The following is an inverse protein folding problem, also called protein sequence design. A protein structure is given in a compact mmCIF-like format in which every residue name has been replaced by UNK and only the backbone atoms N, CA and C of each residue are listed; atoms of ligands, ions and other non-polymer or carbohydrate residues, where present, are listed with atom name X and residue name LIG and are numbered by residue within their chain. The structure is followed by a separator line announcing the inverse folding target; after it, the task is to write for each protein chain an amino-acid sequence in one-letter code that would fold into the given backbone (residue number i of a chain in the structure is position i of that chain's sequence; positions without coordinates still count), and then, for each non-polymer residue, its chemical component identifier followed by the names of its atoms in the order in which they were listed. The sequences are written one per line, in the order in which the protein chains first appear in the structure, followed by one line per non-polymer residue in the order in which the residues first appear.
data_IF_479720995831
#
_entry.id   IF_479720995831
#
_cell.length_a   1.000
_cell.length_b   1.000
_cell.length_c   1.000
_cell.angle_alpha   90.00
_cell.angle_beta   90.00
_cell.angle_gamma   90.00
#
_symmetry.space_group_name_H-M   'P 1'
#
loop_
_entity.id
_entity.type
_entity.pdbx_description
1 polymer ?
#
# COMPACT_ATOMS: atom_id res chain seq x y z
N UNK A 1 -25.02 8.62 -27.81
CA UNK A 1 -24.42 7.18 -27.16
C UNK A 1 -23.10 8.11 -26.34
N UNK A 2 -23.34 7.79 -24.71
CA UNK A 2 -21.99 7.63 -24.02
C UNK A 2 -21.19 6.93 -23.50
N UNK A 3 -20.15 7.04 -24.07
CA UNK A 3 -19.19 5.64 -24.47
C UNK A 3 -18.70 6.00 -22.74
N UNK A 4 -18.94 4.38 -21.93
CA UNK A 4 -18.17 4.11 -20.92
C UNK A 4 -17.24 3.53 -21.09
N UNK A 5 -16.12 3.93 -19.98
CA UNK A 5 -14.86 3.59 -20.25
C UNK A 5 -14.68 2.43 -19.21
N UNK A 6 -14.36 0.99 -18.73
CA UNK A 6 -14.57 0.26 -17.92
C UNK A 6 -12.84 0.91 -17.24
N UNK A 7 -12.69 1.46 -16.08
CA UNK A 7 -11.41 1.43 -15.46
C UNK A 7 -10.98 -0.13 -15.12
N UNK A 8 -9.45 0.08 -15.62
CA UNK A 8 -8.50 -1.22 -15.01
C UNK A 8 -8.30 -1.21 -13.33
N UNK A 9 -8.78 -2.28 -13.01
CA UNK A 9 -8.58 -2.23 -11.39
C UNK A 9 -6.74 -1.67 -11.07
N UNK A 10 -7.03 -1.06 -9.91
CA UNK A 10 -5.87 -0.29 -9.17
C UNK A 10 -5.28 -1.29 -8.77
N UNK A 11 -4.17 -2.12 -8.83
CA UNK A 11 -3.06 -2.73 -7.54
C UNK A 11 -2.55 -2.28 -6.79
N UNK A 12 -2.82 -2.27 -5.31
CA UNK A 12 -2.46 -1.32 -3.84
C UNK A 12 -1.24 -1.83 -4.20
N UNK A 13 0.18 -1.54 -3.74
CA UNK A 13 1.08 -2.15 -2.90
C UNK A 13 1.50 -1.54 -1.47
N UNK A 14 1.64 -2.31 -0.32
CA UNK A 14 1.74 -1.32 0.56
C UNK A 14 3.42 -1.71 1.09
N UNK A 15 4.64 -0.48 0.95
CA UNK A 15 5.27 -0.55 1.84
C UNK A 15 5.90 -0.28 3.26
N UNK A 16 5.87 -0.86 4.53
CA UNK A 16 5.99 -0.81 5.60
C UNK A 16 7.51 -0.22 5.85
N UNK A 17 7.74 0.39 6.76
CA UNK A 17 8.92 1.32 7.39
C UNK A 17 8.76 1.23 8.63
N UNK A 18 9.88 1.51 9.02
CA UNK A 18 10.03 1.76 10.77
C UNK A 18 11.05 2.96 10.56
N UNK A 19 10.38 4.17 10.90
CA UNK A 19 10.72 5.81 11.36
C UNK A 19 11.64 5.90 12.24
N UNK A 20 11.05 5.31 13.23
CA UNK A 20 11.81 5.27 15.05
C UNK A 20 11.15 4.34 15.29
N UNK A 21 11.70 3.66 16.83
CA UNK A 21 11.82 2.35 17.68
C UNK A 21 10.38 2.03 17.78
N UNK A 22 9.99 3.25 18.15
CA UNK A 22 8.02 3.06 17.73
C UNK A 22 6.94 4.16 17.13
N UNK A 23 7.38 4.38 15.90
CA UNK A 23 7.31 4.78 14.52
C UNK A 23 7.39 4.14 13.52
N UNK A 24 5.96 3.35 13.29
CA UNK A 24 5.67 2.99 11.68
C UNK A 24 4.92 3.18 10.86
N UNK A 25 5.27 3.20 9.41
CA UNK A 25 4.66 4.21 8.47
C UNK A 25 4.47 3.02 7.23
N UNK A 26 2.80 2.95 6.99
CA UNK A 26 2.92 2.12 5.85
C UNK A 26 2.26 3.11 4.38
N UNK A 27 3.37 3.36 3.19
CA UNK A 27 3.32 3.92 2.54
C UNK A 27 2.08 2.93 1.29
N UNK A 28 1.23 3.45 0.32
CA UNK A 28 0.76 3.05 -0.39
C UNK A 28 1.51 3.13 -1.53
N UNK A 29 1.74 2.44 -2.63
CA UNK A 29 1.99 2.50 -4.38
C UNK A 29 0.83 1.75 -5.00
N UNK A 30 0.50 2.25 -6.05
CA UNK A 30 0.18 2.03 -6.99
C UNK A 30 0.95 1.16 -8.16
N UNK A 31 0.66 -0.11 -8.58
CA UNK A 31 1.18 -0.96 -9.31
C UNK A 31 0.59 -0.83 -11.20
N UNK A 32 0.93 0.19 -11.62
CA UNK A 32 0.71 0.24 -13.26
C UNK A 32 0.48 -1.50 -14.15
N UNK A 33 -0.14 -1.28 -15.33
CA UNK A 33 -0.23 -2.12 -16.03
C UNK A 33 0.73 -3.19 -16.43
N UNK A 34 2.05 -2.75 -16.36
CA UNK A 34 3.11 -2.73 -16.28
C UNK A 34 4.08 -3.67 -15.71
N UNK A 35 4.08 -3.55 -14.14
CA UNK A 35 4.30 -4.17 -13.43
C UNK A 35 5.33 -2.97 -12.52
N UNK A 36 5.12 -2.01 -13.05
CA UNK A 36 5.57 -0.70 -12.58
C UNK A 36 5.05 -0.05 -11.42
N UNK A 37 6.03 -0.09 -10.18
CA UNK A 37 5.58 0.89 -9.07
C UNK A 37 5.60 1.95 -9.49
N UNK A 38 4.36 2.95 -8.99
CA UNK A 38 4.42 4.39 -8.72
C UNK A 38 5.64 4.97 -7.82
N UNK A 39 5.74 6.05 -8.98
CA UNK A 39 7.48 7.23 -8.49
C UNK A 39 6.77 8.01 -7.03
N UNK A 40 5.08 8.04 -7.27
CA UNK A 40 4.48 8.79 -5.76
C UNK A 40 4.22 7.87 -4.54
N UNK A 41 4.28 7.87 -3.94
CA UNK A 41 3.77 6.96 -2.78
C UNK A 41 3.20 8.38 -1.87
N UNK A 42 1.94 7.64 -0.78
CA UNK A 42 1.30 8.23 0.19
C UNK A 42 1.44 7.61 1.83
N UNK A 43 1.05 8.00 2.51
CA UNK A 43 1.19 7.43 3.81
C UNK A 43 -0.19 7.42 4.16
N UNK A 44 -0.48 5.85 4.47
CA UNK A 44 -2.02 5.30 4.54
C UNK A 44 -2.19 5.04 5.97
N UNK A 45 -1.23 4.88 6.81
CA UNK A 45 -1.50 4.12 8.29
C UNK A 45 -0.03 4.63 8.83
N UNK A 46 -0.33 5.23 9.93
CA UNK A 46 0.51 5.37 11.09
C UNK A 46 0.63 3.90 12.22
N UNK A 47 1.31 3.73 12.88
CA UNK A 47 1.13 3.07 14.43
C UNK A 47 2.66 2.69 15.21
N UNK A 48 2.62 2.60 16.17
CA UNK A 48 3.39 2.87 17.63
C UNK A 48 4.47 1.70 17.59
N UNK A 49 3.67 0.42 16.27
CA UNK A 49 4.37 -0.81 17.03
C UNK A 49 3.64 -1.56 15.60
N UNK A 50 5.12 -2.53 15.07
CA UNK A 50 4.69 -3.42 13.87
C UNK A 50 3.57 -4.37 13.86
N UNK A 51 2.75 -4.82 15.24
CA UNK A 51 2.15 -5.82 15.09
C UNK A 51 0.76 -4.98 14.80
N UNK A 52 0.60 -3.56 15.36
CA UNK A 52 -0.29 -2.84 14.76
C UNK A 52 -0.56 -2.32 13.17
N UNK A 53 0.22 -2.50 12.82
CA UNK A 53 0.42 -2.55 11.12
C UNK A 53 -0.16 -3.95 10.52
N UNK A 54 0.20 -4.62 11.14
CA UNK A 54 0.13 -6.11 10.95
C UNK A 54 -1.27 -6.59 10.79
N UNK A 55 -2.09 -5.90 11.79
CA UNK A 55 -3.51 -5.95 12.30
C UNK A 55 -4.50 -5.17 11.17
N UNK A 56 -3.19 -4.04 10.93
CA UNK A 56 -4.56 -2.84 10.25
C UNK A 56 -3.93 -3.68 8.68
N UNK A 57 -3.25 -4.37 7.96
CA UNK A 57 -2.81 -4.93 7.03
C UNK A 57 -3.86 -5.84 6.72
N UNK A 58 -3.83 -7.18 7.52
CA UNK A 58 -4.91 -8.08 7.68
C UNK A 58 -6.13 -7.56 7.49
N UNK A 59 -6.41 -6.79 8.13
CA UNK A 59 -8.10 -5.66 8.12
C UNK A 59 -8.76 -5.32 6.59
N UNK A 60 -7.93 -5.72 5.64
CA UNK A 60 -7.82 -5.32 4.34
C UNK A 60 -8.28 -6.10 3.37
N UNK A 61 -9.66 -5.88 3.00
CA UNK A 61 -10.63 -6.88 1.80
C UNK A 61 -9.70 -6.80 0.67
N UNK A 62 -8.88 -6.07 0.29
CA UNK A 62 -8.28 -6.22 -1.14
C UNK A 62 -7.14 -6.94 -1.34
N UNK A 63 -6.66 -7.33 -2.42
CA UNK A 63 -5.10 -8.10 -2.72
C UNK A 63 -3.89 -7.26 -2.53
N UNK A 64 -3.46 -7.48 -1.43
CA UNK A 64 -2.12 -6.29 -1.30
C UNK A 64 -0.93 -6.83 -1.03
N UNK A 65 -0.01 -6.43 -1.57
CA UNK A 65 1.30 -7.15 -1.47
C UNK A 65 2.29 -6.37 -0.76
N UNK A 66 2.91 -6.37 0.18
CA UNK A 66 3.97 -6.06 1.17
C UNK A 66 5.09 -6.26 1.02
N UNK A 67 5.97 -5.19 0.58
CA UNK A 67 7.63 -5.08 0.42
C UNK A 67 8.22 -5.24 1.48
N UNK A 68 9.05 -6.20 1.63
CA UNK A 68 9.92 -6.14 2.93
C UNK A 68 10.83 -5.24 2.61
N UNK A 69 11.95 -4.32 3.70
CA UNK A 69 12.64 -3.28 3.65
C UNK A 69 13.80 -4.20 3.69
N UNK A 70 15.01 -4.21 2.83
CA UNK A 70 16.16 -5.27 2.95
C UNK A 70 16.91 -4.77 3.89
#
# INVERSE_FOLDING_TARGET
MTKTFAFAPIRNVYKIRQAAADSWWVYLHNLGNNGELSITSRVVFFANSRAQVDQWIESKDEFVFVIADD
#
